data_IF_899626684520
#
_entry.id   IF_899626684520
#
_cell.length_a   1.000
_cell.length_b   1.000
_cell.length_c   1.000
_cell.angle_alpha   90.00
_cell.angle_beta   90.00
_cell.angle_gamma   90.00
#
_symmetry.space_group_name_H-M   'P 1'
#
loop_
_entity.id
_entity.type
_entity.pdbx_description
1 polymer ?
#
# COMPACT_ATOMS: atom_id res chain seq x y z
N UNK A 1 -2.47 30.78 13.16
CA UNK A 1 -3.03 31.22 12.29
C UNK A 1 -2.51 30.22 10.78
N UNK A 2 -1.04 30.63 10.62
CA UNK A 2 -0.26 29.67 9.69
C UNK A 2 -0.84 28.31 9.61
N UNK A 3 -0.65 27.36 11.13
CA UNK A 3 -1.05 26.00 11.07
C UNK A 3 -1.80 25.47 10.53
N UNK A 4 -3.14 26.17 10.92
CA UNK A 4 -4.23 26.01 10.66
C UNK A 4 -4.57 26.09 9.19
N UNK A 5 -3.99 27.15 8.41
CA UNK A 5 -4.37 27.23 7.14
C UNK A 5 -3.50 25.90 6.25
N UNK A 6 -2.15 25.57 6.85
CA UNK A 6 -1.37 24.64 6.23
C UNK A 6 -2.40 22.66 6.89
N UNK A 7 -2.98 23.04 7.67
CA UNK A 7 -4.04 21.95 7.68
C UNK A 7 -5.00 21.45 7.19
N UNK A 8 -5.69 22.80 6.83
CA UNK A 8 -6.95 22.86 6.02
C UNK A 8 -6.69 22.95 4.42
N UNK A 9 -5.64 23.27 4.23
CA UNK A 9 -5.01 23.44 2.63
C UNK A 9 -4.68 21.56 2.42
N UNK A 10 -3.99 20.81 3.33
CA UNK A 10 -3.49 19.20 3.09
C UNK A 10 -5.13 18.67 3.21
N UNK A 11 -5.81 18.83 3.83
CA UNK A 11 -7.05 18.35 3.84
C UNK A 11 -7.77 18.49 2.86
N UNK A 12 -8.11 19.59 2.30
CA UNK A 12 -8.75 20.08 0.97
C UNK A 12 -7.87 19.19 -0.24
N UNK A 13 -6.39 19.12 -0.16
CA UNK A 13 -5.89 18.50 -0.83
C UNK A 13 -6.39 16.82 -1.06
N UNK A 14 -6.40 16.33 0.06
CA UNK A 14 -6.57 14.67 0.63
C UNK A 14 -8.17 14.39 -0.28
N UNK A 15 -8.72 15.38 0.32
CA UNK A 15 -9.73 15.29 -0.10
C UNK A 15 -10.29 15.33 -1.42
N UNK A 16 -10.13 15.64 -2.06
CA UNK A 16 -9.51 16.33 -3.38
C UNK A 16 -9.36 14.85 -4.53
N UNK A 17 -8.03 14.40 -3.81
CA UNK A 17 -7.36 13.50 -4.29
C UNK A 17 -8.45 12.31 -4.11
N UNK A 18 -8.40 11.99 -3.13
CA UNK A 18 -9.41 10.41 -3.06
C UNK A 18 -11.00 10.64 -3.55
N UNK A 19 -11.61 11.76 -3.49
CA UNK A 19 -13.06 11.77 -4.34
C UNK A 19 -12.60 11.85 -5.82
N UNK A 20 -11.49 12.09 -6.64
CA UNK A 20 -11.09 12.36 -7.89
C UNK A 20 -11.78 10.86 -8.05
N UNK A 21 -11.65 9.56 -8.47
CA UNK A 21 -12.45 8.92 -9.28
C UNK A 21 -13.85 8.67 -9.28
N UNK A 22 -14.38 9.34 -7.77
CA UNK A 22 -15.59 9.24 -8.05
C UNK A 22 -16.65 10.77 -8.83
N UNK A 23 -16.28 11.50 -8.45
CA UNK A 23 -16.05 12.48 -9.20
C UNK A 23 -16.24 12.24 -10.84
N UNK A 24 -15.26 11.82 -11.37
CA UNK A 24 -14.83 11.57 -12.93
C UNK A 24 -16.39 10.46 -13.36
N UNK A 25 -16.40 9.40 -12.31
CA UNK A 25 -17.59 8.32 -12.51
C UNK A 25 -18.98 8.96 -12.51
N UNK A 26 -19.08 10.45 -11.56
CA UNK A 26 -20.38 10.55 -11.67
C UNK A 26 -20.43 11.85 -13.12
N UNK A 27 -19.41 12.28 -13.73
CA UNK A 27 -19.56 13.38 -14.55
C UNK A 27 -19.50 12.55 -16.11
N UNK A 28 -19.00 11.34 -16.33
CA UNK A 28 -19.02 10.61 -17.56
C UNK A 28 -18.52 8.73 -17.16
N UNK A 29 -19.21 7.83 -17.47
CA UNK A 29 -19.15 6.27 -17.08
C UNK A 29 -18.45 5.81 -17.86
N UNK A 30 -17.96 6.34 -19.13
CA UNK A 30 -17.30 6.08 -19.58
C UNK A 30 -15.82 6.02 -19.74
N UNK A 31 -15.70 6.83 -18.69
CA UNK A 31 -14.23 6.85 -18.27
C UNK A 31 -13.51 5.63 -17.33
N UNK A 32 -12.44 5.65 -18.23
CA UNK A 32 -11.38 4.43 -17.64
C UNK A 32 -11.09 4.81 -15.94
N UNK A 33 -11.42 4.47 -14.84
CA UNK A 33 -10.74 5.04 -13.35
C UNK A 33 -10.05 4.06 -12.65
N UNK A 34 -9.60 2.96 -13.83
CA UNK A 34 -8.62 1.64 -13.15
C UNK A 34 -7.42 1.74 -12.87
N UNK A 35 -7.09 2.38 -13.47
CA UNK A 35 -5.61 3.10 -13.35
C UNK A 35 -5.17 4.09 -12.02
N UNK A 36 -6.57 4.75 -11.40
CA UNK A 36 -6.41 5.50 -9.89
C UNK A 36 -6.84 3.86 -8.67
N UNK A 37 -7.50 2.86 -9.45
CA UNK A 37 -7.68 1.75 -8.11
C UNK A 37 -5.97 1.70 -8.48
N UNK A 38 -5.74 0.98 -9.16
CA UNK A 38 -4.43 0.13 -9.93
C UNK A 38 -2.68 0.73 -8.89
N UNK A 39 -2.66 2.13 -9.00
CA UNK A 39 -1.88 2.78 -8.61
C UNK A 39 -1.79 2.64 -6.85
N UNK A 40 -2.98 2.26 -6.48
CA UNK A 40 -2.92 2.66 -4.68
C UNK A 40 -2.82 0.88 -4.37
N UNK A 41 -3.72 -0.06 -5.18
CA UNK A 41 -3.30 -1.49 -4.83
C UNK A 41 -1.72 -1.83 -5.06
N UNK A 42 -0.94 -2.33 -3.85
CA UNK A 42 0.12 -2.64 -3.12
C UNK A 42 0.17 -3.69 -3.62
N UNK A 43 0.04 -4.60 -5.07
CA UNK A 43 0.28 -5.86 -5.28
C UNK A 43 1.42 -5.77 -5.67
N UNK A 44 2.42 -6.30 -5.11
CA UNK A 44 3.93 -6.93 -5.08
C UNK A 44 3.29 -8.06 -6.10
N UNK A 45 3.20 -7.89 -6.97
CA UNK A 45 3.78 -8.65 -8.23
C UNK A 45 5.06 -8.42 -8.69
N UNK A 46 5.14 -9.84 -7.92
CA UNK A 46 6.84 -10.27 -8.64
C UNK A 46 7.07 -9.91 -9.86
N UNK A 47 7.52 -8.60 -10.42
CA UNK A 47 7.74 -8.07 -11.73
C UNK A 47 8.95 -9.15 -11.86
N UNK A 48 8.71 -10.39 -12.73
CA UNK A 48 9.97 -10.72 -13.02
C UNK A 48 10.15 -10.07 -14.13
N UNK A 49 10.95 -8.82 -13.64
CA UNK A 49 12.10 -8.27 -15.33
C UNK A 49 12.91 -9.18 -15.14
N UNK A 50 13.46 -9.91 -16.28
CA UNK A 50 14.47 -10.68 -16.78
C UNK A 50 15.08 -8.89 -16.41
N UNK A 51 15.77 -8.51 -15.36
CA UNK A 51 17.20 -7.41 -15.42
C UNK A 51 18.21 -8.11 -16.57
N UNK A 52 18.45 -7.01 -17.28
CA UNK A 52 19.40 -7.43 -17.88
C UNK A 52 20.27 -6.11 -17.59
N UNK A 53 20.92 -6.76 -17.12
CA UNK A 53 22.44 -5.97 -16.23
C UNK A 53 23.01 -5.02 -16.97
N UNK A 54 22.56 -3.89 -17.65
CA UNK A 54 23.47 -3.01 -17.88
C UNK A 54 22.73 -1.51 -17.63
N UNK A 55 23.47 -1.17 -16.58
CA UNK A 55 24.03 0.74 -16.65
C UNK A 55 23.18 1.36 -17.12
N UNK A 56 22.51 1.76 -15.32
CA UNK A 56 21.42 2.95 -15.07
C UNK A 56 22.65 3.79 -14.22
N UNK A 57 23.39 4.98 -14.70
CA UNK A 57 24.10 5.43 -13.74
C UNK A 57 22.80 6.03 -12.69
N UNK A 58 23.16 5.92 -10.90
CA UNK A 58 22.12 6.23 -10.07
C UNK A 58 22.32 7.49 -10.12
N UNK A 59 21.48 8.51 -10.46
CA UNK A 59 21.39 9.81 -9.79
C UNK A 59 20.14 10.13 -9.11
N UNK A 60 19.87 9.18 -8.07
CA UNK A 60 19.27 9.16 -6.84
C UNK A 60 19.43 9.73 -5.59
N UNK A 61 20.15 11.03 -4.98
CA UNK A 61 20.14 11.47 -3.84
C UNK A 61 19.52 11.94 -3.36
N UNK A 62 18.64 10.86 -2.44
CA UNK A 62 17.85 10.52 -1.55
C UNK A 62 18.23 10.69 -0.44
N UNK A 63 18.23 11.64 0.16
CA UNK A 63 19.03 11.87 1.45
C UNK A 63 17.67 10.88 3.06
N UNK A 64 18.47 9.66 2.78
CA UNK A 64 17.36 8.83 3.80
C UNK A 64 18.55 8.95 4.78
N UNK A 65 18.58 9.45 6.39
CA UNK A 65 19.35 8.80 7.60
C UNK A 65 19.62 7.34 7.60
N UNK A 66 20.79 6.94 7.64
CA UNK A 66 21.12 5.55 8.01
C UNK A 66 21.05 5.33 9.36
N UNK A 67 19.81 4.83 9.79
CA UNK A 67 19.50 4.28 10.74
C UNK A 67 19.57 2.41 9.94
N UNK A 68 21.35 2.12 10.13
CA UNK A 68 21.35 0.96 10.41
C UNK A 68 20.31 0.00 11.29
N UNK A 69 18.88 -0.36 10.63
CA UNK A 69 18.78 -1.45 11.24
C UNK A 69 18.32 -2.53 10.72
N UNK A 70 19.11 -3.49 11.98
CA UNK A 70 19.79 -4.94 11.87
C UNK A 70 18.41 -5.70 11.83
N UNK A 71 17.68 -5.60 10.75
CA UNK A 71 16.67 -6.77 9.86
C UNK A 71 17.07 -8.14 9.87
N UNK A 72 17.69 -8.32 11.57
CA UNK A 72 18.37 -10.11 11.54
C UNK A 72 17.55 -10.96 11.43
N UNK A 73 17.78 -11.96 10.94
CA UNK A 73 17.08 -13.15 10.55
C UNK A 73 16.63 -13.31 12.25
N UNK A 74 15.26 -13.51 12.35
CA UNK A 74 15.23 -14.34 13.38
C UNK A 74 13.99 -15.61 13.19
N UNK A 75 14.93 -16.97 13.27
CA UNK A 75 14.40 -18.51 13.29
C UNK A 75 13.19 -18.39 14.62
N UNK A 76 11.85 -18.86 13.87
CA UNK A 76 10.60 -18.57 14.68
C UNK A 76 10.74 -20.39 15.07
N UNK A 77 10.86 -20.20 16.59
CA UNK A 77 10.85 -21.91 17.29
C UNK A 77 9.47 -22.03 17.82
N UNK A 78 8.29 -21.67 17.16
CA UNK A 78 6.87 -21.76 17.63
C UNK A 78 6.69 -23.28 17.63
N UNK A 79 6.49 -23.82 18.66
CA UNK A 79 6.04 -25.42 19.08
C UNK A 79 4.39 -25.34 17.94
N UNK A 80 4.45 -26.73 17.34
CA UNK A 80 3.85 -26.96 16.03
C UNK A 80 2.37 -26.60 16.91
N UNK A 81 1.72 -25.86 16.06
CA UNK A 81 0.00 -25.77 16.38
C UNK A 81 -0.54 -26.78 15.93
N UNK A 82 -1.32 -26.92 17.30
CA UNK A 82 -2.51 -27.97 17.52
C UNK A 82 -3.30 -27.92 16.42
N UNK A 83 -3.04 -28.56 14.82
CA UNK A 83 -3.50 -28.83 14.04
C UNK A 83 -5.16 -29.29 14.13
N UNK A 84 -5.55 -29.52 15.26
CA UNK A 84 -6.69 -30.34 15.41
C UNK A 84 -7.71 -29.59 16.27
N UNK A 85 -7.96 -28.27 15.59
CA UNK A 85 -9.47 -27.43 15.84
C UNK A 85 -10.27 -28.29 14.78
N UNK A 86 -10.69 -29.52 16.15
CA UNK A 86 -11.53 -30.77 15.20
C UNK A 86 -12.83 -29.77 14.98
N UNK A 87 -13.51 -28.82 16.10
CA UNK A 87 -14.83 -28.17 16.50
C UNK A 87 -14.76 -27.30 15.39
N UNK A 88 -15.86 -27.53 14.34
CA UNK A 88 -16.81 -26.16 13.80
C UNK A 88 -16.98 -25.24 14.27
N UNK A 89 -16.91 -24.18 14.05
CA UNK A 89 -17.80 -23.09 14.90
C UNK A 89 -19.09 -23.19 15.44
N UNK A 90 -19.07 -22.77 16.88
CA UNK A 90 -20.65 -22.90 17.02
C UNK A 90 -21.53 -22.10 16.65
N UNK A 91 -22.81 -23.41 16.09
CA UNK A 91 -23.74 -22.47 15.44
C UNK A 91 -24.88 -21.38 16.00
N UNK A 92 -25.13 -20.25 14.91
CA UNK A 92 -25.83 -19.37 16.00
C UNK A 92 -27.21 -19.50 16.36
N UNK A 93 -27.50 -19.32 17.41
CA UNK A 93 -29.02 -19.71 17.70
C UNK A 93 -29.15 -18.54 17.62
N UNK A 94 -30.38 -18.79 16.46
CA UNK A 94 -31.35 -17.58 16.51
C UNK A 94 -32.79 -17.38 17.45
#
# INVERSE_FOLDING_TARGET
>A
MRKHTIAILMSVLFLAFISAPSILIAVDDTIDVSMFYSIAEEENENLKFPISNNEYHESDNLYGTDSKEYLGYYFKNYSKPHLNLISPPPDYII
#
